data_IF_128262996122
#
_entry.id   IF_128262996122
#
_cell.length_a   1.000
_cell.length_b   1.000
_cell.length_c   1.000
_cell.angle_alpha   90.00
_cell.angle_beta   90.00
_cell.angle_gamma   90.00
#
_symmetry.space_group_name_H-M   'P 1'
#
loop_
_entity.id
_entity.type
_entity.pdbx_description
1 polymer ?
#
# COMPACT_ATOMS: atom_id res chain seq x y z
N UNK A 1 -0.94 9.01 8.90
CA UNK A 1 -0.24 9.13 7.66
C UNK A 1 0.76 10.35 8.31
N UNK A 2 1.80 10.57 8.94
CA UNK A 2 3.01 11.57 9.18
C UNK A 2 3.23 12.42 7.78
N UNK A 3 3.70 13.22 7.86
CA UNK A 3 4.22 14.43 6.63
C UNK A 3 5.57 13.99 6.52
N UNK A 4 6.23 13.58 7.42
CA UNK A 4 7.72 13.14 6.33
C UNK A 4 7.24 11.79 5.45
N UNK A 5 6.87 11.23 5.79
CA UNK A 5 6.48 9.76 5.07
C UNK A 5 5.58 10.28 3.62
N UNK A 6 5.20 11.34 3.64
CA UNK A 6 4.27 12.20 2.69
C UNK A 6 5.15 13.13 1.64
N UNK A 7 6.32 13.47 2.83
CA UNK A 7 7.37 14.06 2.14
C UNK A 7 8.23 13.54 1.14
N UNK A 8 8.78 12.47 1.78
CA UNK A 8 9.27 11.38 1.48
C UNK A 8 8.91 10.50 0.14
N UNK A 9 7.31 10.04 -0.07
CA UNK A 9 6.42 9.81 -1.55
C UNK A 9 6.75 10.81 -2.50
N UNK A 10 6.75 12.18 -1.95
CA UNK A 10 6.38 13.14 -3.21
C UNK A 10 7.85 13.31 -3.51
N UNK A 11 9.26 13.19 -3.19
CA UNK A 11 10.19 13.39 -3.23
C UNK A 11 10.66 11.83 -4.18
N UNK A 12 10.45 10.36 -4.34
CA UNK A 12 10.24 9.47 -5.27
C UNK A 12 9.30 9.29 -5.85
N UNK A 13 8.23 10.44 -5.99
CA UNK A 13 7.20 10.45 -6.96
C UNK A 13 6.22 9.49 -7.19
N UNK A 14 5.89 9.41 -6.18
CA UNK A 14 5.14 8.33 -5.19
C UNK A 14 3.75 8.72 -5.19
N UNK A 15 3.44 10.17 -5.26
CA UNK A 15 1.91 10.93 -5.30
C UNK A 15 0.91 10.74 -6.18
N UNK A 16 -0.14 10.26 -6.09
CA UNK A 16 -1.29 10.81 -7.04
C UNK A 16 -2.00 11.62 -6.73
N UNK A 17 -2.25 12.10 -7.64
CA UNK A 17 -2.81 13.70 -7.97
C UNK A 17 -4.15 13.52 -8.60
N UNK A 18 -5.36 14.38 -7.93
CA UNK A 18 -6.94 13.93 -8.80
C UNK A 18 -7.17 15.70 -8.39
N UNK A 19 -7.54 16.70 -9.24
CA UNK A 19 -8.14 17.59 -9.48
C UNK A 19 -9.43 17.27 -9.76
N UNK A 20 -10.09 17.83 -9.00
CA UNK A 20 -11.48 17.86 -9.07
C UNK A 20 -12.39 19.23 -9.10
N UNK A 21 -13.09 19.87 -9.84
CA UNK A 21 -13.74 21.30 -10.00
C UNK A 21 -14.88 21.57 -8.60
N UNK A 22 -15.44 21.90 -8.07
CA UNK A 22 -16.48 22.57 -7.51
C UNK A 22 -17.73 22.17 -8.14
N UNK A 23 -18.76 21.61 -7.89
CA UNK A 23 -20.18 21.63 -8.77
C UNK A 23 -20.75 22.99 -8.70
N UNK A 24 -20.32 23.58 -7.84
CA UNK A 24 -20.96 25.30 -8.04
C UNK A 24 -20.31 26.33 -9.04
N UNK A 25 -21.22 26.75 -9.78
CA UNK A 25 -20.55 27.81 -11.23
C UNK A 25 -20.51 28.77 -10.56
N UNK A 26 -20.43 29.25 -9.23
CA UNK A 26 -19.94 30.45 -8.71
C UNK A 26 -18.50 30.15 -8.09
N UNK A 27 -18.39 29.19 -7.85
CA UNK A 27 -16.86 28.48 -7.04
C UNK A 27 -15.59 27.94 -8.06
N UNK A 28 -15.01 28.71 -8.96
CA UNK A 28 -13.74 28.47 -9.54
C UNK A 28 -12.80 27.34 -8.43
N UNK A 29 -12.78 27.29 -7.38
CA UNK A 29 -11.83 26.53 -6.44
C UNK A 29 -11.69 25.23 -6.80
N UNK A 30 -10.69 25.01 -6.94
CA UNK A 30 -9.61 23.78 -7.40
C UNK A 30 -9.35 22.80 -6.38
N UNK A 31 -10.00 21.61 -6.24
CA UNK A 31 -10.08 20.76 -5.02
C UNK A 31 -8.29 19.36 -5.12
N UNK A 32 -7.46 19.57 -5.01
CA UNK A 32 -6.37 18.54 -5.26
C UNK A 32 -6.59 17.80 -3.89
N UNK A 33 -6.92 16.67 -4.87
CA UNK A 33 -6.45 15.45 -3.78
C UNK A 33 -5.32 14.26 -3.91
N UNK A 34 -4.32 14.71 -2.76
CA UNK A 34 -3.14 13.95 -2.96
C UNK A 34 -3.35 12.96 -2.15
N UNK A 35 -2.69 11.49 -3.10
CA UNK A 35 -2.99 10.21 -2.49
C UNK A 35 -1.85 8.67 -2.56
N UNK A 36 -0.87 9.20 -1.21
CA UNK A 36 0.24 7.64 -0.99
C UNK A 36 -0.01 6.40 -1.34
N UNK A 37 0.82 5.41 -2.14
CA UNK A 37 0.29 4.29 -2.04
C UNK A 37 0.01 3.70 -0.85
N UNK A 38 -1.38 2.47 -1.10
CA UNK A 38 -1.52 1.93 0.22
C UNK A 38 -0.82 0.59 0.07
N UNK A 39 -1.29 -0.02 1.15
CA UNK A 39 -1.26 -1.59 1.03
C UNK A 39 -2.84 -2.02 0.90
N UNK A 40 -2.78 -3.24 0.37
CA UNK A 40 -4.31 -4.49 0.29
C UNK A 40 -3.63 -5.87 0.73
N UNK A 41 -4.38 -6.23 1.82
CA UNK A 41 -4.10 -7.38 2.78
C UNK A 41 -5.02 -8.19 1.49
N UNK A 42 -5.97 -8.02 1.54
CA UNK A 42 -6.88 -8.75 0.70
C UNK A 42 -7.55 -7.97 -0.53
N UNK A 43 -8.70 -7.95 -1.43
CA UNK A 43 -9.40 -7.39 -2.44
C UNK A 43 -10.51 -6.91 -1.97
N UNK A 44 -10.82 -7.13 -0.66
CA UNK A 44 -12.18 -6.45 0.10
C UNK A 44 -12.07 -4.77 0.32
N UNK A 45 -12.74 -4.42 0.11
CA UNK A 45 -12.76 -2.53 0.42
C UNK A 45 -12.44 -2.46 1.81
N UNK A 46 -11.93 -3.40 3.23
CA UNK A 46 -12.03 -3.19 4.40
C UNK A 46 -10.50 -3.10 4.78
N UNK A 47 -10.07 -3.99 3.87
CA UNK A 47 -8.70 -4.39 4.02
C UNK A 47 -7.10 -3.75 3.02
N UNK A 48 -7.34 -2.83 2.98
CA UNK A 48 -6.27 -1.96 2.71
C UNK A 48 -6.30 -1.19 4.08
N UNK A 49 -4.39 -0.86 3.97
CA UNK A 49 -4.01 -0.04 5.17
C UNK A 49 -3.09 0.83 4.58
N UNK A 50 -3.16 2.46 5.24
CA UNK A 50 -2.16 3.23 5.07
C UNK A 50 -0.58 2.35 4.65
N UNK A 51 0.22 3.09 4.50
CA UNK A 51 1.74 2.48 4.01
C UNK A 51 2.09 2.42 5.52
N UNK A 52 3.33 1.63 5.94
CA UNK A 52 3.51 1.51 7.52
C UNK A 52 4.34 2.71 7.62
N UNK A 53 4.77 3.08 7.95
CA UNK A 53 5.79 4.63 8.24
C UNK A 53 7.15 4.12 9.38
N UNK A 54 8.13 3.61 8.38
CA UNK A 54 9.41 3.36 9.11
C UNK A 54 9.55 3.48 10.80
N UNK A 55 9.25 4.95 10.86
CA UNK A 55 9.90 5.77 12.27
C UNK A 55 8.78 5.05 13.52
N UNK A 56 7.42 4.93 12.94
CA UNK A 56 6.55 4.23 13.85
C UNK A 56 6.53 2.54 13.93
N UNK A 57 7.90 1.95 13.53
CA UNK A 57 8.24 0.49 13.77
C UNK A 57 9.95 1.11 14.30
N UNK A 58 10.31 1.60 14.74
CA UNK A 58 11.53 2.30 15.41
C UNK A 58 12.46 2.23 14.72
N UNK A 59 12.71 2.71 13.55
CA UNK A 59 13.93 3.19 12.44
C UNK A 59 13.82 4.42 12.70
N UNK A 60 15.11 4.93 13.00
CA UNK A 60 15.66 6.12 13.03
C UNK A 60 15.11 7.56 12.34
N UNK A 61 14.94 8.57 12.80
CA UNK A 61 14.62 9.45 11.85
C UNK A 61 15.11 9.91 10.58
N UNK A 62 16.08 9.48 10.69
CA UNK A 62 17.17 10.07 9.40
C UNK A 62 16.82 9.02 8.13
N UNK A 63 16.36 7.70 8.62
CA UNK A 63 15.95 6.82 7.45
C UNK A 63 15.34 7.01 6.58
N UNK A 64 14.17 7.53 6.36
CA UNK A 64 13.12 8.29 5.39
C UNK A 64 14.09 9.14 4.39
N UNK A 65 15.13 9.87 4.96
CA UNK A 65 15.64 10.58 4.29
C UNK A 65 17.14 10.01 3.11
N UNK A 66 17.64 8.83 3.82
CA UNK A 66 18.41 7.92 3.28
C UNK A 66 17.76 6.72 2.22
N UNK A 67 16.61 5.87 2.62
CA UNK A 67 15.86 5.05 2.33
C UNK A 67 15.43 5.43 1.05
N UNK A 68 15.72 4.82 0.01
CA UNK A 68 15.45 4.70 -1.42
C UNK A 68 13.69 3.72 -2.08
N UNK A 69 13.24 3.53 -3.18
CA UNK A 69 12.01 2.83 -2.97
C UNK A 69 12.28 1.27 -2.76
N UNK A 70 13.76 1.35 -3.21
CA UNK A 70 14.15 -0.65 -2.88
C UNK A 70 14.07 -0.70 -1.43
N UNK A 71 14.68 0.39 -0.45
CA UNK A 71 14.55 -0.05 1.02
C UNK A 71 13.35 -0.05 1.33
N UNK A 72 12.11 0.77 0.72
CA UNK A 72 10.63 0.85 1.01
C UNK A 72 10.08 -0.14 0.94
N UNK A 73 10.44 -1.29 -0.57
CA UNK A 73 9.60 -2.16 -0.91
C UNK A 73 9.88 -3.37 0.08
N UNK A 74 11.42 -3.34 0.89
CA UNK A 74 12.12 -4.48 1.51
C UNK A 74 11.07 -4.24 2.84
N UNK A 75 11.18 -3.18 3.39
CA UNK A 75 10.29 -2.59 4.69
C UNK A 75 8.74 -2.87 4.30
N UNK A 76 8.00 -2.79 3.23
CA UNK A 76 6.87 -3.02 3.07
C UNK A 76 7.10 -4.70 3.11
N UNK A 77 7.61 -5.17 2.46
CA UNK A 77 7.63 -6.37 2.21
C UNK A 77 7.88 -7.19 3.65
N UNK A 78 8.47 -7.37 4.72
CA UNK A 78 8.75 -7.21 6.30
C UNK A 78 7.36 -7.32 6.57
N UNK A 79 6.94 -5.65 6.46
CA UNK A 79 5.54 -5.60 7.23
C UNK A 79 4.22 -6.85 6.84
N UNK A 80 4.30 -7.03 5.10
CA UNK A 80 3.60 -7.69 4.76
C UNK A 80 3.79 -9.67 4.96
N UNK A 81 4.64 -9.41 5.65
CA UNK A 81 5.66 -11.36 5.87
C UNK A 81 4.43 -11.21 7.33
N UNK A 82 5.33 -10.29 8.29
CA UNK A 82 4.13 -10.34 9.65
C UNK A 82 2.75 -10.32 9.48
N UNK A 83 2.08 -9.46 8.30
CA UNK A 83 0.63 -9.69 8.35
C UNK A 83 0.41 -10.88 7.80
N UNK A 84 0.74 -11.62 7.22
CA UNK A 84 0.55 -13.53 6.43
C UNK A 84 0.82 -14.26 7.89
N UNK A 85 1.78 -13.77 8.40
CA UNK A 85 1.94 -14.75 9.57
C UNK A 85 0.99 -14.40 10.85
N UNK A 86 0.19 -13.42 10.97
CA UNK A 86 -1.29 -12.96 11.53
C UNK A 86 -2.17 -13.34 11.67
N UNK A 87 -1.93 -13.92 9.67
CA UNK A 87 -3.36 -14.67 8.99
C UNK A 87 -4.39 -13.85 8.58
N UNK A 88 -4.03 -12.36 8.49
CA UNK A 88 -4.42 -11.36 7.76
C UNK A 88 -4.68 -11.35 6.11
N UNK A 89 -3.06 -11.70 5.39
CA UNK A 89 -2.61 -11.75 4.17
C UNK A 89 -3.67 -12.81 3.24
N UNK A 90 -4.04 -12.36 2.26
CA UNK A 90 -4.47 -12.91 1.25
C UNK A 90 -4.39 -12.85 0.08
N UNK A 91 -4.35 -13.80 -1.03
CA UNK A 91 -4.03 -13.49 -2.77
C UNK A 91 -5.35 -12.67 -3.25
N UNK A 92 -4.78 -11.58 -3.74
CA UNK A 92 -5.92 -10.95 -4.34
C UNK A 92 -6.69 -11.36 -5.21
N UNK A 93 -6.24 -12.09 -5.94
CA UNK A 93 -7.01 -12.54 -7.46
C UNK A 93 -8.18 -14.06 -6.58
N UNK A 94 -7.59 -15.02 -6.10
CA UNK A 94 -8.49 -15.79 -5.47
C UNK A 94 -8.63 -15.62 -4.04
N UNK A 95 -8.48 -14.80 -3.65
CA UNK A 95 -9.06 -14.70 -2.08
C UNK A 95 -8.37 -15.57 -1.11
N UNK A 96 -7.91 -16.91 -1.48
CA UNK A 96 -7.14 -17.97 -0.50
C UNK A 96 -6.39 -16.98 0.41
N UNK A 97 -6.11 -17.60 1.85
CA UNK A 97 -5.40 -17.19 3.25
C UNK A 97 -4.30 -17.35 2.50
N UNK A 98 -2.47 -16.74 2.67
CA UNK A 98 -1.46 -16.73 2.51
C UNK A 98 -0.74 -17.55 3.34
N UNK A 99 0.12 -17.92 3.78
CA UNK A 99 1.13 -18.59 4.80
C UNK A 99 2.49 -18.56 4.25
N UNK A 100 3.52 -18.05 5.53
CA UNK A 100 4.63 -18.15 5.07
C UNK A 100 5.30 -19.59 4.99
N UNK A 101 4.76 -20.62 4.54
CA UNK A 101 5.46 -21.92 4.63
C UNK A 101 6.89 -22.16 3.99
N UNK A 102 7.37 -22.91 4.12
CA UNK A 102 8.91 -23.31 3.40
C UNK A 102 9.27 -22.53 1.97
N UNK A 103 8.39 -22.73 1.04
CA UNK A 103 8.73 -21.88 -0.31
C UNK A 103 7.93 -20.80 -0.02
N UNK A 104 7.67 -20.12 0.51
CA UNK A 104 6.28 -18.44 0.48
C UNK A 104 5.95 -18.55 -0.92
N UNK A 105 4.96 -18.99 -0.92
CA UNK A 105 4.05 -19.59 -2.52
C UNK A 105 3.15 -17.91 -2.69
N UNK A 106 3.72 -16.94 -2.66
CA UNK A 106 2.86 -15.54 -2.62
C UNK A 106 4.69 -14.41 -3.07
N UNK A 107 3.97 -13.27 -3.15
CA UNK A 107 4.97 -12.05 -3.45
C UNK A 107 3.93 -10.64 -3.38
N UNK A 108 4.85 -10.05 -2.96
CA UNK A 108 3.79 -8.68 -2.93
C UNK A 108 4.17 -7.85 -4.31
N UNK A 109 3.56 -7.08 -4.90
CA UNK A 109 3.46 -6.50 -5.91
C UNK A 109 2.79 -4.78 -5.88
N UNK A 110 3.85 -3.82 -6.49
CA UNK A 110 2.98 -2.58 -6.32
C UNK A 110 2.83 -2.22 -7.33
N UNK A 111 0.98 -2.05 -7.30
CA UNK A 111 0.75 -1.55 -8.60
C UNK A 111 0.07 0.03 -8.61
N UNK A 112 1.13 0.45 -9.27
CA UNK A 112 0.92 2.12 -9.72
C UNK A 112 -0.25 2.61 -10.65
N UNK A 113 -0.82 2.20 -11.32
CA UNK A 113 -1.95 2.99 -12.03
C UNK A 113 -3.22 2.46 -11.23
N UNK A 114 -3.79 1.35 -11.46
CA UNK A 114 -5.19 0.91 -11.12
C UNK A 114 -6.00 1.00 -9.77
N UNK A 115 -5.21 0.94 -8.94
CA UNK A 115 -5.48 1.13 -7.18
C UNK A 115 -4.30 1.88 -6.45
N UNK A 116 -3.10 2.07 -6.91
CA UNK A 116 -2.27 2.52 -6.18
C UNK A 116 -2.08 1.94 -4.73
N UNK A 117 -1.28 0.33 -5.08
CA UNK A 117 -1.17 -0.16 -3.84
C UNK A 117 0.19 -1.25 -4.11
N UNK A 118 0.43 -1.82 -2.74
CA UNK A 118 1.01 -3.26 -2.69
C UNK A 118 -0.06 -4.03 -1.79
N UNK A 119 0.41 -5.09 -2.94
CA UNK A 119 -0.63 -6.09 -2.32
C UNK A 119 0.07 -7.59 -2.70
N UNK A 120 -0.60 -8.59 -2.07
CA UNK A 120 -0.48 -10.17 -2.30
C UNK A 120 -1.06 -10.58 -3.24
N UNK A 121 -0.33 -11.13 -3.81
CA UNK A 121 -0.90 -12.23 -4.84
C UNK A 121 0.44 -13.95 -4.91
N UNK A 122 -0.42 -14.99 -4.94
CA UNK A 122 0.40 -16.04 -5.58
C UNK A 122 0.92 -16.39 -6.75
N UNK A 123 2.27 -16.38 -6.48
CA UNK A 123 2.93 -16.59 -8.44
C UNK A 123 2.19 -17.10 -9.20
N UNK A 124 0.97 -18.42 -8.87
CA UNK A 124 0.51 -18.64 -9.87
C UNK A 124 -1.11 -18.01 -10.76
N UNK A 125 -1.32 -17.02 -9.70
CA UNK A 125 -2.20 -16.00 -9.64
C UNK A 125 -1.96 -14.78 -10.32
N UNK A 126 -0.36 -14.04 -10.49
CA UNK A 126 0.06 -13.03 -10.97
C UNK A 126 -0.38 -12.94 -12.54
N UNK A 127 -0.72 -13.28 -13.15
CA UNK A 127 -0.72 -13.72 -14.55
C UNK A 127 -2.36 -12.84 -14.98
N UNK A 128 -3.38 -13.29 -13.46
CA UNK A 128 -4.59 -13.26 -13.84
C UNK A 128 -5.28 -11.53 -13.10
N UNK A 129 -4.13 -10.81 -12.55
CA UNK A 129 -4.04 -9.42 -11.47
C UNK A 129 -4.51 -8.12 -12.60
N UNK A 130 -4.04 -8.24 -13.65
CA UNK A 130 -4.43 -7.48 -14.63
C UNK A 130 -6.28 -7.40 -14.92
N UNK A 131 -6.97 -8.47 -15.05
CA UNK A 131 -8.39 -9.04 -15.09
C UNK A 131 -8.95 -7.82 -13.81
N UNK A 132 -8.42 -8.83 -12.88
CA UNK A 132 -8.93 -8.30 -11.20
C UNK A 132 -9.15 -6.41 -10.68
N UNK A 133 -7.90 -5.99 -11.08
CA UNK A 133 -7.43 -4.67 -11.26
C UNK A 133 -8.27 -3.92 -12.10
N UNK A 134 -8.76 -4.28 -12.76
CA UNK A 134 -9.57 -3.41 -14.32
C UNK A 134 -10.67 -2.63 -13.72
N UNK A 135 -10.61 -1.62 -14.03
CA UNK A 135 -11.99 -0.27 -13.47
C UNK A 135 -12.14 0.00 -11.91
N UNK A 136 -10.86 -0.39 -11.05
CA UNK A 136 -11.09 0.31 -10.00
C UNK A 136 -9.96 1.26 -9.87
N UNK A 137 -10.55 2.41 -9.18
CA UNK A 137 -9.77 3.79 -8.71
C UNK A 137 -9.00 4.15 -7.59
N UNK A 138 -8.09 4.38 -7.75
CA UNK A 138 -7.01 4.37 -6.41
C UNK A 138 -7.94 5.60 -5.70
N UNK A 139 -8.46 6.36 -5.77
CA UNK A 139 -9.03 7.39 -5.10
C UNK A 139 -11.03 6.91 -4.65
N UNK A 140 -11.33 5.61 -4.71
CA UNK A 140 -12.70 4.89 -4.23
C UNK A 140 -12.44 4.45 -2.79
N UNK A 141 -10.80 3.88 -2.44
CA UNK A 141 -10.22 3.30 -1.72
C UNK A 141 -10.16 4.35 -0.28
N UNK A 142 -11.24 3.59 0.92
CA UNK A 142 -10.33 4.19 2.08
C UNK A 142 -9.58 3.49 3.07
N UNK A 143 -8.42 3.56 3.24
CA UNK A 143 -7.51 3.17 4.26
C UNK A 143 -7.58 2.82 5.87
N UNK A 144 -7.47 1.68 6.68
CA UNK A 144 -7.10 2.05 7.99
C UNK A 144 -5.96 2.07 8.26
N UNK A 145 -5.56 2.50 9.36
CA UNK A 145 -4.05 2.69 10.10
C UNK A 145 -3.22 1.06 9.96
N UNK A 146 -2.22 1.22 9.41
CA UNK A 146 -1.74 -0.08 9.67
C UNK A 146 -1.42 -1.31 10.92
N UNK A 147 -1.24 -2.33 10.92
CA UNK A 147 -1.12 -3.30 11.81
C UNK A 147 0.48 -2.91 13.07
N UNK A 148 0.51 -2.61 13.83
CA UNK A 148 1.76 -2.86 14.90
C UNK A 148 1.63 -4.74 15.33
N UNK A 149 2.78 -4.65 14.22
CA UNK A 149 3.11 -6.55 15.20
C UNK A 149 3.90 -6.88 15.96
N UNK A 150 4.33 -6.96 17.18
CA UNK A 150 4.85 -6.89 18.47
C UNK A 150 6.21 -7.38 18.49
N UNK A 151 6.49 -8.38 17.21
CA UNK A 151 8.19 -8.95 16.49
C UNK A 151 8.71 -7.98 15.62
N UNK A 152 8.27 -6.53 15.38
CA UNK A 152 8.07 -5.73 14.04
C UNK A 152 9.59 -4.64 15.04
N UNK A 153 9.14 -4.31 16.27
CA UNK A 153 9.88 -3.14 16.81
C UNK A 153 11.52 -3.41 16.83
N UNK A 154 11.96 -2.70 15.86
CA UNK A 154 13.69 -2.61 16.59
C UNK A 154 13.62 -2.53 17.74
#
# INVERSE_FOLDING_TARGET
>A
MRNELLTWFAREGMLLSSATSSDDPDDDEIKIVVKPPMIALSRASKDFRECPDPLDFGYPESSLEMMNIDDMNQFVMEWLEHAVAAGMGRCFVCNQILDNSDEKPWDAVLITRDIYCWLLVHFDCKRYLSRDLKGRNPFEVAADPPEIFGDMCI
#
